data_IF_228247970119
#
_entry.id   IF_228247970119
#
_cell.length_a   1.000
_cell.length_b   1.000
_cell.length_c   1.000
_cell.angle_alpha   90.00
_cell.angle_beta   90.00
_cell.angle_gamma   90.00
#
_symmetry.space_group_name_H-M   'P 1'
#
loop_
_entity.id
_entity.type
_entity.pdbx_description
1 polymer ?
#
# COMPACT_ATOMS: atom_id res chain seq x y z
N UNK A 1 4.50 -11.56 10.53
CA UNK A 1 3.19 -11.78 9.23
C UNK A 1 2.63 -13.22 9.14
N UNK A 2 3.50 -14.30 8.74
CA UNK A 2 3.50 -15.45 8.73
C UNK A 2 2.48 -16.47 9.93
N UNK A 3 2.42 -15.77 11.08
CA UNK A 3 1.97 -16.81 12.12
C UNK A 3 0.37 -16.49 11.74
N UNK A 4 -0.25 -16.07 11.54
CA UNK A 4 -1.46 -15.60 11.63
C UNK A 4 -2.35 -16.05 10.45
N UNK A 5 -1.72 -16.12 8.73
CA UNK A 5 -2.16 -17.31 7.95
C UNK A 5 -2.19 -18.76 8.28
N UNK A 6 -1.26 -19.21 9.06
CA UNK A 6 -1.30 -20.63 9.33
C UNK A 6 -2.40 -20.60 10.20
N UNK A 7 -2.57 -20.12 11.01
CA UNK A 7 -3.74 -20.33 12.14
C UNK A 7 -5.28 -20.06 11.65
N UNK A 8 -5.21 -19.66 10.57
CA UNK A 8 -6.81 -19.00 9.82
C UNK A 8 -6.64 -20.68 8.82
N UNK A 9 -5.46 -21.25 8.12
CA UNK A 9 -5.41 -22.04 7.45
C UNK A 9 -5.89 -23.71 8.19
N UNK A 10 -5.32 -23.57 9.46
CA UNK A 10 -5.81 -24.67 10.34
C UNK A 10 -7.43 -24.34 10.87
N UNK A 11 -7.59 -23.44 11.15
CA UNK A 11 -9.14 -23.27 11.48
C UNK A 11 -10.23 -23.71 10.44
N UNK A 12 -10.04 -23.44 9.41
CA UNK A 12 -10.18 -23.64 7.92
C UNK A 12 -10.61 -25.55 7.84
N UNK A 13 -9.39 -25.95 8.06
CA UNK A 13 -8.91 -27.37 8.01
C UNK A 13 -9.70 -27.80 9.55
N UNK A 14 -9.51 -27.64 9.81
CA UNK A 14 -10.59 -28.00 11.52
C UNK A 14 -12.38 -27.78 11.14
N UNK A 15 -12.85 -26.89 10.75
CA UNK A 15 -13.88 -26.37 10.08
C UNK A 15 -14.75 -27.20 9.21
N UNK A 16 -13.76 -27.56 7.85
CA UNK A 16 -14.14 -28.41 7.15
C UNK A 16 -13.85 -29.51 6.82
N UNK A 17 -14.92 -30.40 6.83
CA UNK A 17 -14.69 -32.25 7.26
C UNK A 17 -14.08 -32.86 5.33
N UNK A 18 -14.46 -31.94 4.29
CA UNK A 18 -14.48 -32.58 3.34
C UNK A 18 -12.96 -32.36 2.49
N UNK A 19 -12.37 -30.95 3.60
CA UNK A 19 -11.00 -30.86 3.28
C UNK A 19 -9.89 -31.68 3.64
N UNK A 20 -10.77 -31.71 5.32
CA UNK A 20 -9.49 -33.13 5.57
C UNK A 20 -9.62 -34.47 5.05
N UNK A 21 -11.06 -34.58 4.56
CA UNK A 21 -10.70 -36.18 3.37
C UNK A 21 -9.90 -35.97 1.96
N UNK A 22 -9.82 -34.69 1.62
CA UNK A 22 -8.98 -34.64 0.42
C UNK A 22 -7.44 -34.45 0.97
N UNK A 23 -7.14 -34.17 2.13
CA UNK A 23 -5.96 -33.61 2.36
C UNK A 23 -5.25 -35.00 2.85
N UNK A 24 -6.53 -35.57 3.55
CA UNK A 24 -6.06 -37.50 3.84
C UNK A 24 -6.19 -38.48 1.82
N UNK A 25 -6.41 -38.22 1.12
CA UNK A 25 -6.32 -38.69 -0.12
C UNK A 25 -5.26 -37.73 -1.09
N UNK A 26 -5.26 -36.70 -1.26
CA UNK A 26 -4.21 -36.40 -1.83
C UNK A 26 -3.43 -34.79 -0.72
N UNK A 27 -2.65 -34.54 -0.32
CA UNK A 27 -2.45 -33.48 0.62
C UNK A 27 -1.45 -32.45 -0.43
N UNK A 28 -1.14 -32.71 -1.55
CA UNK A 28 -0.10 -31.52 -2.45
C UNK A 28 -1.38 -30.98 -3.21
N UNK A 29 -2.66 -31.45 -3.58
CA UNK A 29 -3.79 -31.44 -4.04
C UNK A 29 -4.26 -30.28 -3.53
N UNK A 30 -4.75 -31.04 -2.64
CA UNK A 30 -5.54 -30.05 -1.36
C UNK A 30 -5.03 -28.71 -0.71
N UNK A 31 -3.61 -28.60 -0.83
CA UNK A 31 -2.52 -27.57 -0.18
C UNK A 31 -2.76 -26.33 -1.69
N UNK A 32 -2.68 -27.14 -2.77
CA UNK A 32 -2.83 -25.72 -4.15
C UNK A 32 -3.94 -25.67 -4.22
N UNK A 33 -4.90 -26.25 -3.98
CA UNK A 33 -6.49 -25.23 -4.22
C UNK A 33 -6.44 -24.70 -3.11
N UNK A 34 -6.52 -24.60 -1.59
CA UNK A 34 -6.51 -23.86 -0.61
C UNK A 34 -5.44 -22.58 -1.19
N UNK A 35 -4.43 -22.95 -1.48
CA UNK A 35 -3.20 -21.70 -1.49
C UNK A 35 -4.14 -20.70 -3.22
N UNK A 36 -4.84 -21.01 -4.55
CA UNK A 36 -5.46 -20.69 -5.17
C UNK A 36 -7.04 -19.40 -4.48
N UNK A 37 -7.37 -19.96 -3.34
CA UNK A 37 -8.27 -19.54 -2.95
C UNK A 37 -7.89 -18.31 -2.07
N UNK A 38 -6.58 -18.42 -1.70
CA UNK A 38 -5.92 -17.32 -0.72
C UNK A 38 -6.37 -16.10 -1.82
N UNK A 39 -7.22 -14.67 -1.46
CA UNK A 39 -6.63 -13.54 -2.09
C UNK A 39 -5.78 -13.62 -2.16
N UNK A 40 -4.03 -13.21 -2.58
CA UNK A 40 -3.14 -12.07 -3.06
C UNK A 40 -3.83 -10.44 -2.05
N UNK A 41 -3.31 -10.35 -0.63
CA UNK A 41 -3.88 -9.11 -0.34
C UNK A 41 -2.95 -8.24 -1.23
N UNK A 42 -3.51 -6.84 -0.81
CA UNK A 42 -3.08 -5.99 -1.62
C UNK A 42 -2.46 -5.58 -3.19
N UNK A 43 -2.26 -6.78 -4.23
CA UNK A 43 -1.61 -6.85 -5.38
C UNK A 43 -3.06 -6.18 -6.16
N UNK A 44 -4.45 -6.59 -5.98
CA UNK A 44 -5.40 -6.15 -6.31
C UNK A 44 -6.20 -4.84 -6.51
N UNK A 45 -5.52 -4.22 -5.78
CA UNK A 45 -6.44 -3.33 -5.52
C UNK A 45 -5.69 -1.50 -6.01
N UNK A 46 -5.34 -1.64 -7.17
CA UNK A 46 -5.05 -0.73 -8.26
C UNK A 46 -5.69 0.64 -8.21
N UNK A 47 -7.22 0.32 -7.54
CA UNK A 47 -7.98 1.41 -7.40
C UNK A 47 -8.02 1.89 -6.59
N UNK A 48 -7.58 1.01 -4.86
CA UNK A 48 -7.12 1.95 -3.81
C UNK A 48 -6.04 3.27 -4.04
N UNK A 49 -5.00 2.12 -4.65
CA UNK A 49 -3.30 3.01 -4.84
C UNK A 49 -3.81 4.55 -5.61
N UNK A 50 -4.87 4.42 -6.49
CA UNK A 50 -4.98 5.12 -7.64
C UNK A 50 -5.91 6.25 -6.76
N UNK A 51 -6.89 6.39 -5.95
CA UNK A 51 -7.77 6.81 -5.37
C UNK A 51 -6.93 7.84 -4.27
N UNK A 52 -5.81 7.13 -3.42
CA UNK A 52 -5.34 7.71 -2.44
C UNK A 52 -3.64 8.74 -3.38
N UNK A 53 -3.39 8.40 -4.18
CA UNK A 53 -2.07 9.12 -5.26
C UNK A 53 -3.41 10.46 -5.96
N UNK A 54 -4.65 10.49 -6.24
CA UNK A 54 -5.45 11.51 -6.99
C UNK A 54 -5.77 12.39 -5.69
N UNK A 55 -6.43 11.81 -4.60
CA UNK A 55 -6.06 12.22 -3.48
C UNK A 55 -5.34 13.40 -3.22
N UNK A 56 -4.03 12.84 -3.17
CA UNK A 56 -2.90 13.48 -2.46
C UNK A 56 -2.50 14.76 -3.38
N UNK A 57 -2.61 13.98 -4.85
CA UNK A 57 -2.63 14.97 -5.43
C UNK A 57 -2.84 16.20 -5.84
N UNK A 58 -4.64 16.22 -5.60
CA UNK A 58 -5.58 17.30 -5.86
C UNK A 58 -5.20 17.93 -4.35
N UNK A 59 -4.98 17.61 -3.10
CA UNK A 59 -4.88 17.87 -2.17
C UNK A 59 -3.99 19.28 -2.15
N UNK A 60 -2.57 18.99 -2.52
CA UNK A 60 -1.07 19.01 -3.06
C UNK A 60 -1.28 20.43 -4.52
N UNK A 61 -2.32 20.02 -5.45
CA UNK A 61 -2.48 20.96 -6.14
C UNK A 61 -3.48 22.50 -5.61
N UNK A 62 -3.94 22.01 -4.76
CA UNK A 62 -4.92 22.49 -4.43
C UNK A 62 -4.71 23.94 -3.23
N UNK A 63 -3.55 23.30 -2.74
CA UNK A 63 -2.64 24.13 -2.29
C UNK A 63 -1.52 24.72 -2.27
N UNK A 64 -1.21 24.91 -3.38
CA UNK A 64 -0.44 25.49 -4.62
C UNK A 64 -1.37 26.62 -5.03
N UNK A 65 -2.62 26.57 -6.01
CA UNK A 65 -3.73 27.17 -6.16
C UNK A 65 -3.60 28.48 -5.00
N UNK A 66 -4.44 27.78 -3.80
CA UNK A 66 -5.02 28.81 -2.94
C UNK A 66 -3.59 29.59 -2.68
N UNK A 67 -2.11 28.77 -2.01
CA UNK A 67 -1.03 29.70 -1.98
C UNK A 67 -1.17 30.96 -3.27
N UNK A 68 -1.34 30.63 -4.52
CA UNK A 68 -0.96 31.59 -5.57
C UNK A 68 -1.69 32.78 -5.30
N UNK A 69 -2.96 32.25 -4.93
CA UNK A 69 -4.04 33.58 -5.11
C UNK A 69 -3.67 33.93 -3.58
N UNK A 70 -3.11 33.70 -3.15
CA UNK A 70 -2.80 34.69 -1.23
C UNK A 70 -1.96 35.66 -2.15
N UNK A 71 -0.86 34.71 -2.34
CA UNK A 71 0.25 35.55 -3.02
C UNK A 71 0.13 36.74 -3.89
N UNK A 72 -1.02 36.62 -5.12
CA UNK A 72 -1.26 37.68 -5.30
C UNK A 72 -2.18 38.81 -4.61
N UNK A 73 -2.55 38.56 -3.77
CA UNK A 73 -3.35 39.40 -2.82
C UNK A 73 -2.33 40.27 -1.86
N UNK A 74 -1.73 39.72 -1.05
CA UNK A 74 -0.40 40.08 0.34
C UNK A 74 1.04 40.28 -0.68
N UNK A 75 1.56 39.88 -1.78
CA UNK A 75 2.45 40.31 -2.68
C UNK A 75 3.97 40.02 -1.72
N UNK A 76 3.94 38.85 -0.56
CA UNK A 76 4.88 37.97 0.07
C UNK A 76 4.41 37.17 -0.32
N UNK A 77 5.30 35.79 -0.71
CA UNK A 77 5.28 34.46 -1.66
C UNK A 77 4.74 33.69 0.53
N UNK A 78 3.71 32.93 0.38
CA UNK A 78 3.53 32.45 1.35
C UNK A 78 4.31 31.21 2.28
N UNK A 79 4.38 31.15 3.13
CA UNK A 79 5.53 30.14 4.02
C UNK A 79 4.67 28.98 3.54
N UNK A 80 4.01 28.32 3.28
CA UNK A 80 3.24 26.92 3.74
C UNK A 80 3.44 26.81 2.10
N UNK A 81 3.57 27.55 0.83
CA UNK A 81 4.15 27.59 -0.57
C UNK A 81 6.12 26.43 -0.76
N UNK A 82 6.46 27.56 0.39
CA UNK A 82 7.89 27.05 0.55
C UNK A 82 7.88 25.60 1.36
N UNK A 83 7.39 25.55 2.49
CA UNK A 83 6.99 24.30 3.33
C UNK A 83 7.03 23.11 2.25
N UNK A 84 5.79 23.31 1.61
CA UNK A 84 5.14 22.34 0.50
C UNK A 84 6.35 21.92 -0.68
N UNK A 85 7.18 22.88 -0.93
CA UNK A 85 7.74 22.73 -1.67
C UNK A 85 9.83 21.68 -1.10
N UNK A 86 9.73 22.24 -0.09
CA UNK A 86 10.75 21.45 0.62
C UNK A 86 10.29 20.01 0.92
N UNK A 87 9.05 19.92 1.16
CA UNK A 87 8.59 18.79 1.55
C UNK A 87 8.42 17.60 0.23
N UNK A 88 7.91 18.18 -0.65
CA UNK A 88 7.72 17.02 -2.35
C UNK A 88 9.31 17.39 -2.04
N UNK A 89 10.37 17.89 -2.22
CA UNK A 89 12.10 17.61 -2.56
C UNK A 89 11.96 16.90 -1.58
N UNK A 90 11.75 16.73 -0.29
CA UNK A 90 12.52 15.75 0.81
C UNK A 90 11.66 14.63 0.00
N UNK A 91 10.78 14.11 -0.33
CA UNK A 91 10.18 12.80 -0.50
C UNK A 91 10.72 12.42 -2.04
N UNK A 92 11.04 13.15 -2.88
CA UNK A 92 11.44 12.87 -4.14
C UNK A 92 13.26 12.65 -3.57
N UNK A 93 14.20 13.27 -2.80
CA UNK A 93 15.38 12.52 -2.70
C UNK A 93 15.37 11.43 -1.75
N UNK A 94 14.10 10.91 -0.96
CA UNK A 94 14.00 9.39 -0.32
C UNK A 94 13.78 8.45 -1.39
N UNK A 95 12.53 8.63 -2.18
CA UNK A 95 12.84 7.85 -3.41
C UNK A 95 14.20 7.55 -4.30
N UNK A 96 14.66 8.59 -4.10
CA UNK A 96 15.98 8.85 -5.18
C UNK A 96 17.06 8.35 -4.35
N UNK A 97 17.09 8.36 -3.00
CA UNK A 97 18.33 8.02 -2.03
C UNK A 97 18.66 6.62 -2.73
N UNK A 98 19.79 6.13 -3.03
CA UNK A 98 20.03 4.43 -3.44
C UNK A 98 19.80 3.94 -2.05
N UNK A 99 19.00 2.61 -1.89
CA UNK A 99 18.91 1.76 -1.11
C UNK A 99 20.05 1.37 -0.62
N UNK A 100 19.77 1.22 0.51
CA UNK A 100 21.14 0.30 1.75
C UNK A 100 21.36 -0.49 0.75
N UNK A 101 22.62 -0.86 0.01
CA UNK A 101 23.14 -2.02 -0.19
C UNK A 101 23.84 -2.89 0.86
N UNK A 102 23.37 -3.90 1.67
CA UNK A 102 23.54 -4.87 2.59
C UNK A 102 24.69 -5.03 2.51
N UNK A 103 25.92 -3.91 3.24
CA UNK A 103 27.09 -4.66 3.12
C UNK A 103 26.50 -5.78 4.68
N UNK A 104 26.96 -6.96 4.36
CA UNK A 104 27.06 -8.29 5.35
C UNK A 104 27.70 -9.46 4.17
#
# INVERSE_FOLDING_TARGET
MSNLRWSEFIRKIEEDEELQNKIKEDPVAAIREVAATIPEPLRRDVWIYRIVVIALGLTVLAVVIGAIVITMVDKTTPDVLVALGSAAVGALAGLLAPSPAGEG
#
